data_IF_303183259179
#
_entry.id   IF_303183259179
#
_cell.length_a   1.000
_cell.length_b   1.000
_cell.length_c   1.000
_cell.angle_alpha   90.00
_cell.angle_beta   90.00
_cell.angle_gamma   90.00
#
_symmetry.space_group_name_H-M   'P 1'
#
loop_
_entity.id
_entity.type
_entity.pdbx_description
1 polymer ?
#
# COMPACT_ATOMS: atom_id res chain seq x y z
N UNK A 1 -18.42 -1.62 2.00
CA UNK A 1 -16.62 -0.42 1.43
C UNK A 1 -16.18 -1.15 1.16
N UNK A 2 -15.75 -1.20 -0.13
CA UNK A 2 -14.57 -2.13 -1.02
C UNK A 2 -13.27 -1.31 -0.72
N UNK A 3 -13.18 -0.05 -1.02
CA UNK A 3 -11.66 0.69 -0.78
C UNK A 3 -11.20 1.35 0.25
N UNK A 4 -11.21 1.03 1.74
CA UNK A 4 -10.79 1.53 2.76
C UNK A 4 -11.22 2.89 3.09
N UNK A 5 -12.42 3.33 2.98
CA UNK A 5 -12.75 4.92 3.01
C UNK A 5 -12.90 5.15 4.38
N UNK A 6 -12.50 6.99 4.54
CA UNK A 6 -12.27 7.31 6.09
C UNK A 6 -14.08 8.24 6.27
N UNK A 7 -13.92 8.58 7.68
CA UNK A 7 -15.42 8.98 8.04
C UNK A 7 -14.85 10.37 8.79
N UNK A 8 -15.45 11.29 8.54
CA UNK A 8 -15.12 12.75 9.34
C UNK A 8 -16.01 12.85 10.61
N UNK A 9 -15.22 13.04 11.91
CA UNK A 9 -16.38 13.14 13.19
C UNK A 9 -16.13 14.54 13.02
N UNK A 10 -17.08 15.61 13.59
CA UNK A 10 -16.92 16.35 13.79
C UNK A 10 -17.52 17.18 15.38
N UNK A 11 -17.03 17.66 15.97
CA UNK A 11 -17.35 18.42 17.39
C UNK A 11 -18.07 16.91 18.74
N UNK A 12 -16.88 16.16 18.25
CA UNK A 12 -16.86 15.28 19.01
C UNK A 12 -16.49 15.61 20.69
N UNK A 13 -16.74 15.21 21.72
CA UNK A 13 -16.65 15.76 22.96
C UNK A 13 -15.48 14.56 23.37
N UNK A 14 -14.46 15.38 23.99
CA UNK A 14 -13.38 14.64 24.71
C UNK A 14 -13.70 13.84 26.07
N UNK A 15 -13.66 12.91 26.29
CA UNK A 15 -14.06 12.21 27.57
C UNK A 15 -12.75 12.38 28.63
N UNK A 16 -13.20 13.15 29.21
CA UNK A 16 -12.54 14.03 30.27
C UNK A 16 -11.66 15.15 30.22
N UNK A 17 -11.53 15.84 29.50
CA UNK A 17 -11.00 17.27 29.18
C UNK A 17 -12.09 17.74 28.30
N UNK A 18 -12.28 19.37 29.17
CA UNK A 18 -12.94 20.36 28.12
C UNK A 18 -12.54 20.67 26.93
N UNK A 19 -13.31 20.78 26.05
CA UNK A 19 -13.36 20.82 24.55
C UNK A 19 -13.48 19.62 22.97
N UNK A 20 -14.19 20.50 22.16
CA UNK A 20 -14.92 19.20 21.24
C UNK A 20 -13.33 19.09 20.30
N UNK A 21 -13.52 17.65 19.69
CA UNK A 21 -12.37 17.00 18.42
C UNK A 21 -14.01 16.73 17.29
N UNK A 22 -12.48 17.19 16.00
CA UNK A 22 -12.89 16.90 14.95
C UNK A 22 -11.64 15.81 14.11
N UNK A 23 -12.00 14.74 13.50
CA UNK A 23 -11.23 14.04 12.97
C UNK A 23 -11.61 12.82 11.79
N UNK A 24 -10.70 12.98 10.77
CA UNK A 24 -11.05 11.42 9.81
C UNK A 24 -10.79 10.48 10.45
N UNK A 25 -11.63 9.27 10.49
CA UNK A 25 -10.95 8.55 11.03
C UNK A 25 -11.39 6.94 9.68
N UNK A 26 -10.25 6.02 9.88
CA UNK A 26 -10.02 5.13 8.84
C UNK A 26 -9.62 3.77 9.38
N UNK A 27 -9.84 2.76 8.52
CA UNK A 27 -9.26 1.41 9.04
C UNK A 27 -7.94 1.10 8.54
N UNK A 28 -7.21 0.45 8.89
CA UNK A 28 -5.84 -0.16 8.32
C UNK A 28 -6.25 -1.20 7.53
N UNK A 29 -5.84 -2.13 6.27
CA UNK A 29 -5.91 -2.57 4.78
C UNK A 29 -7.43 -4.12 5.25
N UNK A 30 -6.51 -4.37 6.53
CA UNK A 30 -7.22 -5.99 7.17
C UNK A 30 -8.45 -5.04 8.06
N UNK A 31 -8.89 -4.34 7.74
CA UNK A 31 -10.16 -3.92 8.89
C UNK A 31 -10.06 -4.19 10.44
N UNK A 32 -8.90 -3.92 10.93
CA UNK A 32 -8.87 -4.82 12.14
C UNK A 32 -8.50 -3.52 13.64
N UNK A 33 -7.99 -2.60 12.34
CA UNK A 33 -7.43 -0.93 13.44
C UNK A 33 -8.22 -0.04 13.07
N UNK A 34 -8.44 0.32 13.95
CA UNK A 34 -8.93 2.21 13.89
C UNK A 34 -7.40 3.19 14.13
N UNK A 35 -7.76 4.07 12.88
CA UNK A 35 -6.76 5.32 12.81
C UNK A 35 -7.10 6.97 12.75
N UNK A 36 -6.92 7.38 13.28
CA UNK A 36 -6.83 8.80 13.09
C UNK A 36 -6.32 9.68 12.44
N UNK A 37 -6.98 10.99 11.49
CA UNK A 37 -6.02 11.94 10.83
C UNK A 37 -6.93 13.69 11.53
N UNK A 38 -6.30 14.15 11.72
CA UNK A 38 -6.50 15.98 11.27
C UNK A 38 -7.12 16.27 9.92
N UNK A 39 -6.12 15.78 9.21
CA UNK A 39 -5.68 16.10 7.54
C UNK A 39 -6.43 15.13 6.89
N UNK A 40 -7.15 15.30 5.82
CA UNK A 40 -7.84 14.77 4.85
C UNK A 40 -6.88 13.21 4.47
N UNK A 41 -7.35 12.12 4.85
CA UNK A 41 -6.82 10.94 4.24
C UNK A 41 -6.08 10.52 2.92
N UNK A 42 -6.84 10.91 1.96
CA UNK A 42 -6.71 10.93 0.58
C UNK A 42 -5.66 11.99 0.00
N UNK A 43 -5.07 12.99 1.18
CA UNK A 43 -3.57 13.82 0.62
C UNK A 43 -2.65 13.11 0.52
N UNK A 44 -1.99 13.69 -0.49
CA UNK A 44 -0.27 13.08 -0.91
C UNK A 44 0.83 13.82 -0.07
N UNK A 45 1.47 13.36 0.20
CA UNK A 45 2.31 13.67 0.71
C UNK A 45 3.21 12.84 1.01
N UNK A 46 4.95 13.95 0.50
CA UNK A 46 6.67 13.31 0.69
C UNK A 46 6.89 12.34 1.29
N UNK A 47 7.36 11.19 1.08
CA UNK A 47 8.28 10.54 1.78
C UNK A 47 9.00 9.24 1.33
N UNK A 48 10.26 9.77 1.36
CA UNK A 48 11.41 8.91 1.01
C UNK A 48 11.78 9.78 -0.92
N UNK A 49 11.18 8.38 -1.60
CA UNK A 49 11.39 8.68 -2.88
C UNK A 49 9.79 8.67 -3.84
N UNK A 50 9.20 8.83 -2.58
CA UNK A 50 7.27 8.79 -3.28
C UNK A 50 6.85 9.95 -2.72
N UNK A 51 6.15 10.39 -3.20
CA UNK A 51 4.28 10.59 -2.75
C UNK A 51 3.09 9.73 -2.52
N UNK A 52 3.00 9.91 -1.65
CA UNK A 52 1.98 8.31 -1.10
C UNK A 52 0.92 9.54 -0.36
N UNK A 53 -0.26 8.71 -0.14
CA UNK A 53 -1.88 8.87 0.76
C UNK A 53 -1.26 9.29 2.02
N UNK A 54 -1.61 10.58 2.69
CA UNK A 54 -1.32 10.86 4.07
C UNK A 54 -1.59 9.24 4.71
N UNK A 55 -3.41 8.88 4.62
CA UNK A 55 -3.77 7.43 5.30
C UNK A 55 -2.30 7.00 5.20
N UNK A 56 -1.45 6.49 4.11
CA UNK A 56 -0.76 4.94 4.27
C UNK A 56 0.55 5.43 4.58
N UNK A 57 1.10 6.47 4.37
CA UNK A 57 2.37 7.01 5.53
C UNK A 57 1.87 6.74 6.96
N UNK A 58 0.66 7.30 7.62
CA UNK A 58 0.21 7.16 9.19
C UNK A 58 0.14 5.33 9.57
N UNK A 59 -0.24 4.60 8.53
CA UNK A 59 -0.65 3.72 8.91
C UNK A 59 0.83 2.84 8.43
N UNK A 60 1.85 2.94 7.54
CA UNK A 60 3.10 2.32 7.71
C UNK A 60 3.97 3.40 8.82
N UNK A 61 3.94 3.81 9.32
CA UNK A 61 4.71 4.88 10.46
C UNK A 61 4.02 3.64 12.08
N UNK A 62 2.97 3.35 11.76
CA UNK A 62 2.35 2.30 12.64
C UNK A 62 2.83 0.76 12.96
N UNK A 63 4.00 1.30 12.31
CA UNK A 63 3.97 -0.92 11.80
C UNK A 63 3.04 -1.79 11.14
N UNK A 64 2.09 -0.92 10.45
CA UNK A 64 1.05 -1.76 9.53
C UNK A 64 1.53 -2.06 8.21
N UNK A 65 1.17 -3.30 7.58
CA UNK A 65 1.90 -3.46 6.28
C UNK A 65 0.75 -3.00 5.50
N UNK A 66 0.98 -2.12 4.55
CA UNK A 66 -0.22 -1.43 3.60
C UNK A 66 -0.10 -0.90 2.32
N UNK A 67 -0.99 -2.07 0.99
CA UNK A 67 -1.12 -1.46 -0.34
C UNK A 67 -1.06 0.40 -0.38
N UNK A 68 -0.23 0.96 -0.58
CA UNK A 68 -0.01 2.24 -0.49
C UNK A 68 -0.53 2.41 -2.05
N UNK A 69 -1.03 4.03 -2.14
CA UNK A 69 -1.42 4.70 -3.29
C UNK A 69 -0.16 5.79 -3.66
N UNK A 70 0.57 5.51 -4.11
CA UNK A 70 1.72 6.31 -4.48
C UNK A 70 1.98 7.12 -5.76
N UNK A 71 2.26 8.25 -5.95
CA UNK A 71 2.94 8.60 -7.20
C UNK A 71 4.35 8.67 -7.52
N UNK A 72 4.03 7.36 -8.99
CA UNK A 72 5.27 7.75 -9.55
C UNK A 72 5.84 8.24 -10.40
N UNK A 73 7.05 8.57 -10.36
CA UNK A 73 7.27 10.01 -11.08
C UNK A 73 8.13 9.22 -12.68
N UNK A 74 8.26 7.57 -12.77
CA UNK A 74 8.64 7.05 -13.59
C UNK A 74 7.79 6.54 -14.61
N UNK A 75 6.07 6.98 -14.16
CA UNK A 75 5.24 5.95 -15.22
C UNK A 75 4.10 6.92 -15.48
N UNK A 76 4.17 8.20 -15.13
CA UNK A 76 3.43 8.94 -15.33
C UNK A 76 1.63 8.89 -14.38
N UNK A 77 2.05 7.83 -13.66
CA UNK A 77 0.33 7.31 -13.12
C UNK A 77 0.82 6.74 -11.72
N UNK A 78 -0.48 6.65 -10.83
CA UNK A 78 -0.32 5.95 -9.41
C UNK A 78 0.20 4.55 -9.69
N UNK A 79 0.59 4.01 -8.43
CA UNK A 79 1.61 2.49 -8.27
C UNK A 79 0.71 2.07 -6.88
N UNK A 80 0.79 1.05 -6.35
CA UNK A 80 0.05 0.25 -5.47
C UNK A 80 1.04 -0.55 -4.93
N UNK A 81 1.97 -0.44 -4.72
CA UNK A 81 3.06 -1.32 -3.93
C UNK A 81 3.08 -1.44 -2.61
N UNK A 82 3.45 -2.13 -1.99
CA UNK A 82 3.04 -3.09 -0.84
C UNK A 82 4.21 -2.35 0.21
N UNK A 83 4.21 -1.27 0.90
CA UNK A 83 4.85 -0.38 2.21
C UNK A 83 4.82 -0.90 3.46
N UNK A 84 5.76 -1.01 4.10
CA UNK A 84 6.07 -1.25 5.37
C UNK A 84 7.30 -1.01 6.41
N UNK A 85 7.81 -0.67 7.55
CA UNK A 85 8.93 -0.49 8.23
C UNK A 85 9.08 -2.13 8.86
N UNK A 86 10.18 -2.41 8.85
CA UNK A 86 10.96 -3.71 9.71
C UNK A 86 11.04 -3.45 10.83
N UNK A 87 11.16 -2.79 11.52
CA UNK A 87 11.12 -1.46 12.63
C UNK A 87 10.85 -0.45 12.81
N UNK A 88 10.38 -0.29 13.62
CA UNK A 88 9.31 1.23 14.12
C UNK A 88 10.62 2.32 13.95
N UNK A 89 11.78 2.44 14.55
CA UNK A 89 13.43 3.19 14.04
C UNK A 89 13.61 3.67 12.62
N UNK A 90 13.31 2.34 12.10
CA UNK A 90 13.79 2.59 10.47
C UNK A 90 13.53 4.03 9.99
N UNK A 91 14.32 4.28 9.12
CA UNK A 91 14.16 5.35 8.34
C UNK A 91 13.58 5.56 6.82
N UNK A 92 13.56 4.15 6.44
CA UNK A 92 12.92 3.97 5.09
C UNK A 92 12.14 2.86 5.20
N UNK A 93 11.65 2.88 4.19
CA UNK A 93 10.16 1.78 4.08
C UNK A 93 11.16 0.63 3.36
N UNK A 94 10.58 -0.58 3.54
CA UNK A 94 10.29 -2.03 2.94
C UNK A 94 9.53 -1.88 1.47
N UNK A 95 9.63 -2.44 0.22
CA UNK A 95 8.58 -2.59 -0.53
C UNK A 95 8.56 -3.56 -1.49
N UNK A 96 7.46 -4.19 -1.85
CA UNK A 96 7.41 -5.32 -2.44
C UNK A 96 5.82 -5.25 -3.36
N UNK A 97 5.67 -5.63 -4.90
CA UNK A 97 4.68 -5.65 -5.51
C UNK A 97 3.42 -6.53 -4.87
N UNK A 98 4.42 -7.86 -4.49
CA UNK A 98 3.42 -8.93 -3.76
C UNK A 98 3.04 -8.19 -2.01
N UNK A 99 2.20 -9.07 -1.34
CA UNK A 99 1.42 -9.21 -0.08
C UNK A 99 2.63 -9.54 0.61
N UNK A 100 3.43 -9.02 1.57
CA UNK A 100 4.51 -9.85 2.30
C UNK A 100 4.09 -10.45 3.28
N UNK A 101 2.95 -10.23 3.87
CA UNK A 101 2.24 -11.14 4.47
C UNK A 101 1.70 -12.45 4.41
N UNK A 102 1.04 -12.53 2.89
CA UNK A 102 1.23 -14.14 2.45
C UNK A 102 2.71 -14.79 2.70
N UNK A 103 1.90 -16.28 2.64
CA UNK A 103 3.42 -17.18 2.36
C UNK A 103 4.01 -17.42 1.82
N UNK A 104 4.85 -16.82 1.08
CA UNK A 104 5.50 -17.19 0.15
C UNK A 104 5.59 -18.66 -0.31
N UNK A 105 4.13 -18.93 -1.17
CA UNK A 105 4.27 -20.37 -1.80
C UNK A 105 5.61 -20.30 -2.84
N UNK A 106 6.40 -21.09 -2.15
CA UNK A 106 7.36 -21.19 -3.26
C UNK A 106 6.70 -21.91 -4.47
N UNK A 107 7.25 -21.09 -5.41
CA UNK A 107 7.21 -21.44 -6.46
C UNK A 107 8.10 -21.60 -7.35
N UNK A 108 8.22 -22.95 -6.58
CA UNK A 108 9.14 -24.19 -7.54
C UNK A 108 8.63 -24.31 -8.16
N UNK A 109 9.15 -24.41 -9.85
CA UNK A 109 8.78 -25.06 -10.57
C UNK A 109 7.71 -24.66 -12.02
N UNK A 110 7.35 -23.13 -11.97
CA UNK A 110 6.52 -22.98 -13.28
C UNK A 110 6.99 -21.87 -13.99
N UNK A 111 8.43 -21.25 -13.42
CA UNK A 111 8.66 -19.93 -14.76
C UNK A 111 10.09 -21.10 -15.22
N UNK A 112 10.05 -22.40 -15.37
CA UNK A 112 10.86 -23.06 -16.03
C UNK A 112 10.17 -23.84 -17.35
N UNK A 113 9.28 -23.61 -17.89
CA UNK A 113 8.70 -24.35 -19.11
C UNK A 113 9.74 -22.64 -19.90
N UNK A 114 10.30 -22.76 -20.19
CA UNK A 114 10.87 -22.47 -21.47
C UNK A 114 10.13 -23.19 -22.81
N UNK A 115 9.40 -21.59 -23.59
CA UNK A 115 8.46 -22.06 -24.68
C UNK A 115 9.24 -23.03 -25.61
N UNK A 116 9.48 -23.89 -25.76
CA UNK A 116 10.30 -25.00 -26.46
C UNK A 116 9.40 -24.11 -28.12
N UNK A 117 9.64 -23.29 -28.75
CA UNK A 117 8.71 -22.74 -29.91
C UNK A 117 9.20 -24.06 -30.55
N UNK A 118 8.59 -25.01 -31.30
CA UNK A 118 8.63 -25.85 -32.00
C UNK A 118 9.28 -25.07 -33.23
N UNK A 119 10.38 -25.58 -33.82
CA UNK A 119 11.25 -24.67 -34.93
C UNK A 119 10.28 -25.47 -36.61
N UNK A 120 9.73 -24.76 -36.56
CA UNK A 120 8.54 -24.80 -38.12
C UNK A 120 9.34 -24.92 -39.44
N UNK A 121 10.50 -26.14 -39.82
CA UNK A 121 10.99 -26.56 -40.64
C UNK A 121 9.93 -26.16 -41.85
N UNK A 122 9.89 -24.48 -42.37
CA UNK A 122 9.39 -24.77 -43.87
C UNK A 122 10.58 -25.20 -44.97
N UNK A 123 10.43 -26.51 -44.97
CA UNK A 123 10.67 -26.68 -45.97
C UNK A 123 10.84 -26.20 -47.51
N UNK A 124 11.63 -25.81 -48.13
CA UNK A 124 11.85 -25.03 -49.75
C UNK A 124 11.21 -26.21 -50.57
N UNK A 125 10.41 -26.12 -51.13
CA UNK A 125 10.27 -26.41 -52.09
C UNK A 125 10.16 -25.85 -53.46
N UNK A 126 10.85 -26.28 -54.42
CA UNK A 126 11.69 -26.58 -55.95
C UNK A 126 10.89 -25.60 -56.38
#
# INVERSE_FOLDING_TARGET
>A
MRNGGWIYLENMDRNNVEGKFSSYVFLNDEKSKLFFSKEHPDTFVSYGKYEMRLRDKILVENGQVVKAKVKWYGLGSYAYPYLWKANKTDSQYQESWDDPRLPKNRKSESEQKQSIVPKRNRGKKI
#
